data_IF_937944201217
#
_entry.id   IF_937944201217
#
_cell.length_a   1.000
_cell.length_b   1.000
_cell.length_c   1.000
_cell.angle_alpha   90.00
_cell.angle_beta   90.00
_cell.angle_gamma   90.00
#
_symmetry.space_group_name_H-M   'P 1'
#
loop_
_entity.id
_entity.type
_entity.pdbx_description
1 polymer ?
#
# COMPACT_ATOMS: atom_id res chain seq x y z
N UNK A 1 -42.45 -11.19 19.09
CA UNK A 1 -41.37 -10.47 17.90
C UNK A 1 -40.57 -11.07 18.77
N UNK A 2 -39.07 -11.90 18.48
CA UNK A 2 -38.07 -12.23 18.74
C UNK A 2 -37.14 -11.48 18.32
N UNK A 3 -36.33 -9.81 18.81
CA UNK A 3 -35.09 -9.51 18.07
C UNK A 3 -34.16 -9.99 18.51
N UNK A 4 -33.52 -10.90 17.41
CA UNK A 4 -32.07 -11.64 17.72
C UNK A 4 -31.25 -10.62 18.14
N UNK A 5 -31.06 -9.81 19.14
CA UNK A 5 -29.62 -8.87 18.81
C UNK A 5 -28.26 -9.94 19.11
N UNK A 6 -27.76 -9.90 17.57
CA UNK A 6 -26.49 -10.13 17.54
C UNK A 6 -25.15 -8.79 17.85
N UNK A 7 -24.86 -9.12 19.26
CA UNK A 7 -23.63 -8.81 19.73
C UNK A 7 -22.64 -8.45 18.21
N UNK A 8 -22.13 -7.24 17.84
CA UNK A 8 -21.73 -6.49 16.71
C UNK A 8 -20.61 -6.61 17.94
N UNK A 9 -18.78 -7.27 17.34
CA UNK A 9 -17.83 -6.51 17.87
C UNK A 9 -17.53 -5.47 17.16
N UNK A 10 -17.50 -4.58 17.80
CA UNK A 10 -17.02 -3.27 17.09
C UNK A 10 -15.86 -2.71 17.22
N UNK A 11 -14.59 -4.41 17.80
CA UNK A 11 -12.99 -3.74 18.16
C UNK A 11 -12.23 -3.52 16.66
N UNK A 12 -12.96 -4.20 15.66
CA UNK A 12 -12.17 -4.26 14.29
C UNK A 12 -13.63 -3.60 13.24
N UNK A 13 -13.01 -2.66 12.59
CA UNK A 13 -13.19 -1.54 11.54
C UNK A 13 -13.89 -2.36 9.85
N UNK A 14 -13.12 -3.65 9.93
CA UNK A 14 -13.36 -4.55 8.65
C UNK A 14 -14.35 -5.19 8.70
N UNK A 15 -14.86 -5.09 10.34
CA UNK A 15 -16.46 -6.22 10.80
C UNK A 15 -17.62 -5.37 10.77
N UNK A 16 -17.49 -3.88 10.59
CA UNK A 16 -18.46 -3.29 10.54
C UNK A 16 -18.63 -2.46 9.15
N UNK A 17 -17.61 -2.07 8.34
CA UNK A 17 -17.81 -1.72 6.87
C UNK A 17 -17.40 -2.71 5.52
N UNK A 18 -17.92 -2.88 4.64
CA UNK A 18 -17.20 -3.22 3.42
C UNK A 18 -16.93 -2.31 2.30
N UNK A 19 -15.83 -2.22 1.76
CA UNK A 19 -15.07 -1.45 0.82
C UNK A 19 -15.17 -2.14 -0.08
N UNK A 20 -15.03 -1.14 -1.25
CA UNK A 20 -15.06 -1.75 -2.56
C UNK A 20 -14.24 -0.75 -3.83
N UNK A 21 -13.65 -0.86 -4.26
CA UNK A 21 -13.22 0.24 -5.43
C UNK A 21 -13.42 0.17 -6.73
N UNK A 22 -14.65 0.96 -7.25
CA UNK A 22 -14.86 0.83 -9.04
C UNK A 22 -14.00 1.80 -10.02
N UNK A 23 -13.67 1.08 -10.48
CA UNK A 23 -12.99 2.32 -11.54
C UNK A 23 -13.27 1.72 -13.04
N UNK A 24 -13.93 2.06 -13.48
CA UNK A 24 -14.91 1.65 -14.66
C UNK A 24 -14.48 2.83 -15.72
N UNK A 25 -14.92 3.04 -16.89
CA UNK A 25 -14.45 3.87 -17.94
C UNK A 25 -15.17 5.33 -17.62
N UNK A 26 -16.12 5.36 -17.19
CA UNK A 26 -16.56 6.79 -16.72
C UNK A 26 -16.53 7.44 -15.27
N UNK A 27 -16.20 6.61 -14.11
CA UNK A 27 -16.23 6.79 -12.80
C UNK A 27 -15.37 5.93 -12.51
N UNK A 28 -14.53 7.01 -10.99
CA UNK A 28 -13.68 5.75 -10.17
C UNK A 28 -14.33 6.59 -9.00
N UNK A 29 -14.49 5.36 -8.26
CA UNK A 29 -14.84 5.81 -6.71
C UNK A 29 -15.12 4.59 -6.04
N UNK A 30 -15.06 4.92 -4.50
CA UNK A 30 -14.62 4.33 -3.38
C UNK A 30 -16.49 3.92 -2.79
N UNK A 31 -16.69 2.98 -2.42
CA UNK A 31 -18.09 2.85 -1.70
C UNK A 31 -17.65 2.02 -0.17
N UNK A 32 -18.07 2.07 0.42
CA UNK A 32 -18.40 1.69 2.54
C UNK A 32 -19.41 1.16 3.09
N UNK A 33 -20.22 0.56 2.16
CA UNK A 33 -21.18 0.49 3.16
C UNK A 33 -21.20 -0.60 4.21
N UNK A 34 -22.27 0.06 5.24
CA UNK A 34 -21.99 -0.49 6.68
C UNK A 34 -22.82 -1.73 6.84
N UNK A 35 -21.95 -2.77 7.31
CA UNK A 35 -22.34 -4.57 6.95
C UNK A 35 -23.52 -5.22 8.04
N UNK A 36 -23.23 -4.03 9.09
CA UNK A 36 -24.93 -4.21 10.19
C UNK A 36 -24.92 -3.12 10.67
N UNK A 37 -26.34 -2.59 10.86
CA UNK A 37 -27.09 -1.18 11.92
C UNK A 37 -26.63 0.42 11.14
N UNK A 38 -26.94 1.06 11.54
CA UNK A 38 -26.91 2.23 11.27
C UNK A 38 -25.75 3.05 12.26
N UNK A 39 -24.25 2.50 11.59
CA UNK A 39 -23.25 2.71 12.34
C UNK A 39 -22.82 4.41 12.19
N UNK A 40 -22.65 5.52 13.07
CA UNK A 40 -22.22 6.97 12.40
C UNK A 40 -20.96 6.72 11.99
N UNK A 41 -20.73 6.86 10.86
CA UNK A 41 -19.07 6.96 9.99
C UNK A 41 -18.76 8.26 9.46
N UNK A 42 -18.12 8.59 9.65
CA UNK A 42 -18.18 10.27 9.28
C UNK A 42 -16.31 10.13 8.68
N UNK A 43 -15.99 10.27 6.94
CA UNK A 43 -15.03 10.91 6.62
C UNK A 43 -14.60 12.29 6.83
N UNK A 44 -13.40 12.53 7.59
CA UNK A 44 -13.35 13.96 7.39
C UNK A 44 -11.97 14.84 7.20
N UNK A 45 -12.04 15.29 6.44
CA UNK A 45 -10.65 16.01 6.22
C UNK A 45 -10.73 17.27 6.93
N UNK A 46 -9.62 17.26 8.04
CA UNK A 46 -9.41 18.65 9.06
C UNK A 46 -8.99 19.80 8.12
N UNK A 47 -8.64 20.82 9.11
CA UNK A 47 -8.20 21.98 8.75
C UNK A 47 -6.81 21.86 8.48
N UNK A 48 -6.02 20.67 8.73
CA UNK A 48 -4.77 20.71 9.01
C UNK A 48 -4.30 19.76 7.70
N UNK A 49 -5.52 19.30 7.24
CA UNK A 49 -5.11 18.34 6.06
C UNK A 49 -5.04 17.12 5.99
N UNK A 50 -5.33 16.15 7.49
CA UNK A 50 -5.46 15.12 7.89
C UNK A 50 -6.73 14.52 7.38
N UNK A 51 -6.94 13.25 6.93
CA UNK A 51 -7.96 12.41 6.36
C UNK A 51 -8.16 11.89 7.22
N UNK A 52 -9.20 11.58 8.08
CA UNK A 52 -9.84 11.10 9.49
C UNK A 52 -10.91 10.17 9.24
N UNK A 53 -10.73 8.98 9.24
CA UNK A 53 -12.55 7.99 9.78
C UNK A 53 -12.69 7.96 11.11
N UNK A 54 -13.96 8.95 11.48
CA UNK A 54 -14.58 9.08 12.81
C UNK A 54 -16.06 7.78 12.90
N UNK A 55 -15.64 7.01 13.64
CA UNK A 55 -16.56 5.93 14.62
C UNK A 55 -16.78 6.22 15.81
N UNK A 56 -17.75 6.70 15.85
CA UNK A 56 -18.30 7.02 17.26
C UNK A 56 -17.97 5.76 17.93
N UNK A 57 -17.17 5.55 18.84
CA UNK A 57 -16.77 4.75 20.03
C UNK A 57 -16.39 5.53 21.27
N UNK A 58 -16.61 5.02 22.28
CA UNK A 58 -16.15 5.02 23.48
C UNK A 58 -14.83 4.87 24.04
N UNK A 59 -13.43 5.13 23.08
CA UNK A 59 -12.35 5.18 24.06
C UNK A 59 -11.71 6.06 22.73
N UNK A 60 -10.40 6.92 23.76
CA UNK A 60 -9.70 7.52 22.19
C UNK A 60 -7.92 6.47 22.56
N UNK A 61 -7.27 5.89 21.24
CA UNK A 61 -6.26 5.53 21.36
C UNK A 61 -4.83 6.62 20.90
N UNK A 62 -3.94 6.35 21.97
CA UNK A 62 -2.75 7.17 21.16
C UNK A 62 -1.82 6.60 20.03
N UNK A 63 -1.69 7.73 19.10
CA UNK A 63 -0.58 7.70 17.85
C UNK A 63 0.40 6.89 18.55
N UNK A 64 0.93 6.18 17.26
CA UNK A 64 2.20 5.35 17.27
C UNK A 64 3.13 5.84 16.59
N UNK A 65 4.18 6.66 17.09
CA UNK A 65 5.74 6.95 16.17
C UNK A 65 6.04 6.16 15.44
N UNK A 66 5.74 6.61 13.72
CA UNK A 66 5.87 5.70 12.65
C UNK A 66 7.93 5.69 12.91
N UNK A 67 8.35 4.69 12.50
CA UNK A 67 9.79 3.96 13.07
C UNK A 67 9.90 3.80 11.26
N UNK A 68 11.23 4.91 11.12
CA UNK A 68 12.09 4.86 9.35
C UNK A 68 13.16 4.19 9.55
N UNK A 69 13.19 3.18 8.51
CA UNK A 69 14.72 2.72 8.16
C UNK A 69 14.59 2.62 6.61
N UNK A 70 15.43 2.48 6.08
CA UNK A 70 15.94 2.32 4.98
C UNK A 70 16.18 0.87 4.42
N UNK A 71 15.65 0.46 3.49
CA UNK A 71 15.37 -0.70 2.84
C UNK A 71 16.68 -1.72 2.52
N UNK A 72 16.73 -2.81 2.92
CA UNK A 72 17.97 -3.69 2.66
C UNK A 72 18.55 -3.44 1.30
N UNK A 73 20.14 -2.61 0.94
CA UNK A 73 20.74 -2.61 -0.02
C UNK A 73 20.75 -1.14 -0.42
N UNK A 74 19.99 -0.30 0.92
CA UNK A 74 20.35 1.24 0.80
C UNK A 74 20.87 1.93 1.77
N UNK A 75 21.39 2.66 2.13
CA UNK A 75 21.63 3.08 3.42
C UNK A 75 21.28 4.62 3.74
N UNK A 76 21.65 5.08 5.01
CA UNK A 76 20.89 7.13 4.68
C UNK A 76 22.33 7.41 3.75
N UNK A 77 21.43 8.98 3.31
CA UNK A 77 22.35 9.43 2.49
C UNK A 77 22.98 10.26 3.62
N UNK A 78 22.98 10.90 5.13
CA UNK A 78 23.42 11.40 6.11
C UNK A 78 23.26 10.73 6.81
N UNK A 79 24.35 10.40 7.64
CA UNK A 79 24.31 9.44 9.08
C UNK A 79 23.53 10.23 9.95
N UNK A 80 23.40 11.47 10.25
CA UNK A 80 22.66 12.32 11.15
C UNK A 80 21.36 12.64 10.93
N UNK A 81 20.97 12.80 9.18
CA UNK A 81 19.63 13.10 9.19
C UNK A 81 18.91 11.48 8.42
N UNK A 82 19.01 10.61 9.11
CA UNK A 82 19.30 9.00 8.23
C UNK A 82 17.90 9.03 7.47
N UNK A 83 16.70 9.43 7.69
CA UNK A 83 15.14 9.70 7.83
C UNK A 83 14.74 10.40 6.75
N UNK A 84 15.77 11.05 6.32
CA UNK A 84 15.77 12.40 5.23
C UNK A 84 15.31 11.32 3.69
N UNK A 85 16.77 10.83 3.34
CA UNK A 85 16.61 9.81 2.04
C UNK A 85 17.81 8.73 2.56
N UNK A 86 17.58 8.02 1.56
CA UNK A 86 18.08 6.20 1.34
C UNK A 86 19.12 6.80 -0.05
N UNK A 87 19.84 6.19 0.03
CA UNK A 87 20.99 5.57 -1.63
C UNK A 87 20.98 4.66 -1.58
N UNK A 88 21.41 3.96 -2.69
CA UNK A 88 21.78 2.57 -3.05
C UNK A 88 22.36 2.37 -2.67
N UNK A 89 23.56 1.51 -2.07
CA UNK A 89 24.85 0.69 -1.22
C UNK A 89 25.33 0.75 -3.20
N UNK A 90 26.55 1.49 -2.77
CA UNK A 90 27.30 1.35 -4.05
C UNK A 90 27.87 -0.14 -4.28
N UNK A 91 27.91 -1.11 -5.49
CA UNK A 91 28.49 -2.32 -5.66
C UNK A 91 29.53 -2.09 -6.38
N UNK A 92 30.55 -2.55 -6.16
CA UNK A 92 32.08 -2.57 -6.64
C UNK A 92 31.78 -3.69 -7.72
N UNK A 93 31.96 -2.80 -8.90
CA UNK A 93 31.70 -3.99 -10.30
C UNK A 93 30.01 -3.49 -10.69
N UNK A 94 30.39 -2.68 -11.76
CA UNK A 94 29.45 -2.22 -12.36
C UNK A 94 28.76 -3.32 -13.23
N UNK A 95 27.42 -4.05 -13.02
CA UNK A 95 26.74 -4.85 -13.00
C UNK A 95 25.96 -4.06 -14.51
N UNK A 96 26.39 -4.90 -15.78
CA UNK A 96 25.55 -4.15 -17.02
C UNK A 96 24.62 -4.74 -17.07
N UNK A 97 23.20 -3.70 -16.58
CA UNK A 97 21.85 -3.63 -16.78
C UNK A 97 21.53 -4.94 -18.14
N UNK A 98 20.37 -5.38 -17.88
CA UNK A 98 19.94 -6.14 -19.17
C UNK A 98 20.61 -7.61 -19.94
N UNK A 99 21.99 -7.84 -18.96
CA UNK A 99 22.93 -8.98 -19.22
C UNK A 99 21.75 -10.01 -18.71
N UNK A 100 21.28 -10.25 -17.63
CA UNK A 100 20.27 -11.46 -16.97
C UNK A 100 21.40 -12.02 -15.76
N UNK A 101 22.58 -11.88 -16.00
CA UNK A 101 23.55 -12.52 -15.06
C UNK A 101 23.67 -11.51 -14.24
N UNK A 102 22.85 -12.36 -12.34
CA UNK A 102 22.94 -11.42 -11.44
C UNK A 102 22.39 -10.22 -11.12
N UNK A 103 20.82 -9.94 -12.11
CA UNK A 103 20.18 -9.02 -11.84
C UNK A 103 18.71 -9.40 -11.37
N UNK A 104 18.20 -8.71 -10.57
CA UNK A 104 16.84 -9.53 -9.71
C UNK A 104 16.36 -8.22 -8.62
N UNK A 105 15.28 -8.75 -8.07
CA UNK A 105 14.55 -7.89 -7.49
C UNK A 105 14.43 -8.64 -6.06
N UNK A 106 14.90 -7.97 -4.90
CA UNK A 106 14.62 -8.75 -3.58
C UNK A 106 12.55 -8.17 -3.45
N UNK A 107 12.29 -9.84 -2.98
CA UNK A 107 11.14 -9.12 -2.18
C UNK A 107 10.93 -9.11 -1.20
N UNK A 108 10.08 -8.02 -0.81
CA UNK A 108 9.74 -7.18 0.06
C UNK A 108 8.26 -7.49 0.45
N UNK A 109 7.68 -7.54 1.58
CA UNK A 109 6.14 -8.01 2.04
C UNK A 109 5.72 -6.48 3.34
N UNK A 110 4.45 -6.53 3.39
CA UNK A 110 4.36 -5.15 4.29
C UNK A 110 4.18 -4.01 3.82
N UNK A 111 4.62 -3.93 2.98
CA UNK A 111 5.26 -2.42 2.63
C UNK A 111 4.23 -1.36 1.87
N UNK A 112 3.70 -0.72 2.29
CA UNK A 112 3.20 0.28 1.28
C UNK A 112 3.71 0.81 0.32
N UNK A 113 3.19 0.34 -1.40
CA UNK A 113 3.72 0.77 -2.58
C UNK A 113 4.32 2.32 -2.28
N UNK A 114 5.42 2.62 -3.23
CA UNK A 114 5.77 4.06 -3.46
C UNK A 114 4.62 4.91 -4.49
N UNK A 115 4.84 6.17 -4.54
CA UNK A 115 3.92 7.06 -5.37
C UNK A 115 4.16 6.14 -6.36
N UNK A 116 2.91 6.07 -7.16
CA UNK A 116 2.66 5.68 -8.54
C UNK A 116 2.29 6.54 -10.36
N UNK A 117 3.39 7.62 -9.39
CA UNK A 117 2.86 8.40 -10.56
C UNK A 117 3.96 8.17 -11.91
N UNK A 118 5.29 7.53 -11.65
CA UNK A 118 6.31 7.11 -12.43
C UNK A 118 6.02 5.32 -12.90
N UNK A 119 4.69 5.26 -12.38
CA UNK A 119 4.47 3.49 -12.65
C UNK A 119 4.21 3.28 -13.72
N UNK A 120 4.41 2.11 -14.31
CA UNK A 120 3.57 1.71 -15.56
C UNK A 120 2.95 -0.07 -15.08
N UNK A 121 1.56 0.43 -15.87
CA UNK A 121 0.51 -0.65 -15.34
C UNK A 121 0.79 -1.79 -16.57
N UNK A 122 0.57 -2.86 -16.49
CA UNK A 122 0.48 -3.74 -17.75
C UNK A 122 -0.23 -4.86 -16.98
N UNK A 123 -1.62 -4.89 -17.70
CA UNK A 123 -2.54 -5.39 -17.48
C UNK A 123 -2.64 -7.19 -18.32
N UNK A 124 -3.10 -8.00 -17.68
CA UNK A 124 -3.36 -9.26 -17.90
C UNK A 124 -1.31 -10.21 -18.51
N UNK A 125 -0.60 -9.51 -17.34
CA UNK A 125 0.14 -10.02 -17.61
C UNK A 125 0.52 -10.55 -16.34
N UNK A 126 1.64 -12.13 -16.44
CA UNK A 126 2.27 -13.08 -14.69
C UNK A 126 3.02 -12.38 -14.45
N UNK A 127 3.67 -12.23 -13.05
CA UNK A 127 4.22 -12.18 -12.81
C UNK A 127 5.99 -12.13 -13.31
N UNK A 128 6.18 -13.48 -13.41
CA UNK A 128 7.38 -13.71 -14.09
C UNK A 128 7.11 -12.73 -15.73
N UNK A 129 6.74 -12.78 -16.30
CA UNK A 129 6.90 -12.07 -17.63
C UNK A 129 6.57 -10.08 -17.49
N UNK A 130 6.23 -9.72 -16.04
CA UNK A 130 6.64 -8.38 -15.61
C UNK A 130 7.82 -8.20 -15.38
N UNK A 131 8.52 -9.49 -14.54
CA UNK A 131 9.85 -9.34 -14.18
C UNK A 131 10.79 -9.41 -15.20
N UNK A 132 10.44 -10.16 -16.07
CA UNK A 132 11.56 -9.85 -17.59
C UNK A 132 11.39 -8.85 -18.05
N UNK A 133 9.96 -8.15 -18.23
CA UNK A 133 9.91 -7.13 -18.72
C UNK A 133 10.23 -5.70 -18.05
N UNK A 134 10.80 -5.98 -17.31
CA UNK A 134 11.27 -5.04 -15.77
C UNK A 134 13.00 -5.11 -15.74
N UNK A 135 13.42 -6.29 -16.19
CA UNK A 135 14.92 -6.52 -16.27
C UNK A 135 15.10 -6.38 -17.57
N UNK A 136 14.89 -5.89 -18.34
CA UNK A 136 15.20 -5.23 -19.86
C UNK A 136 15.10 -3.96 -19.62
N UNK A 137 14.39 -3.34 -18.91
CA UNK A 137 14.24 -2.08 -18.86
C UNK A 137 15.06 -1.19 -17.37
N UNK A 138 16.23 -0.84 -17.81
CA UNK A 138 17.05 -0.01 -17.01
C UNK A 138 16.87 0.92 -16.04
N UNK A 139 15.50 1.50 -16.17
CA UNK A 139 15.13 2.48 -15.52
C UNK A 139 14.07 2.05 -14.10
N UNK A 140 13.88 0.75 -14.57
CA UNK A 140 12.49 -0.09 -13.45
C UNK A 140 13.63 -0.21 -12.34
N UNK A 141 12.69 0.34 -11.12
CA UNK A 141 13.37 0.32 -9.61
C UNK A 141 13.12 -0.76 -8.83
N UNK A 142 11.75 -1.11 -9.25
CA UNK A 142 10.91 -2.39 -8.53
C UNK A 142 9.67 -2.64 -9.45
N UNK A 143 9.60 -3.50 -8.84
CA UNK A 143 8.07 -4.35 -9.67
C UNK A 143 6.63 -4.40 -8.44
N UNK A 144 5.80 -4.36 -9.01
CA UNK A 144 4.58 -4.99 -7.72
C UNK A 144 3.74 -5.55 -8.64
N UNK A 145 2.94 -6.47 -7.69
CA UNK A 145 1.73 -7.21 -8.52
C UNK A 145 0.60 -6.35 -7.43
N UNK A 146 -0.77 -5.47 -8.47
CA UNK A 146 -1.88 -5.85 -8.32
C UNK A 146 -2.53 -6.79 -7.90
N UNK A 147 -3.45 -6.90 -6.85
CA UNK A 147 -4.22 -8.14 -5.88
C UNK A 147 -5.20 -7.36 -7.24
N UNK A 148 -6.29 -8.55 -8.08
CA UNK A 148 -7.52 -8.16 -8.56
C UNK A 148 -8.17 -9.29 -7.29
N UNK A 149 -9.46 -8.31 -7.12
CA UNK A 149 -10.91 -8.83 -6.17
C UNK A 149 -11.28 -10.06 -6.42
N UNK A 150 -10.56 -10.97 -7.56
CA UNK A 150 -11.15 -12.55 -8.12
C UNK A 150 -10.62 -13.62 -7.15
N UNK A 151 -9.23 -13.21 -6.74
CA UNK A 151 -8.08 -13.78 -6.12
C UNK A 151 -8.25 -14.32 -4.05
N UNK A 152 -9.30 -14.11 -4.07
CA UNK A 152 -9.88 -13.80 -2.37
C UNK A 152 -10.30 -14.85 -2.04
#
# INVERSE_FOLDING_TARGET
MRLKTYEVDYSNESDLFAYSFNNDSGETYITFPARNGTIPFMLTLDHLGTFQSLIWRDQDSNDNMMQYTCLPGFKPMYPQDWFIRCVKKRKVGGGVCGKGDGEGFLKLEGLKVPDARFSRVYGNVSLKECEKQCLKNCNVLAQTFIKSEEDA
#
